data_IF_788515397218
#
_entry.id   IF_788515397218
#
_cell.length_a   1.000
_cell.length_b   1.000
_cell.length_c   1.000
_cell.angle_alpha   90.00
_cell.angle_beta   90.00
_cell.angle_gamma   90.00
#
_symmetry.space_group_name_H-M   'P 1'
#
loop_
_entity.id
_entity.type
_entity.pdbx_description
1 polymer ?
#
# COMPACT_ATOMS: atom_id res chain seq x y z
N UNK A 1 21.43 21.43 -4.96
CA UNK A 1 21.04 19.75 -4.58
C UNK A 1 19.78 19.46 -5.30
N UNK A 2 20.06 19.14 -6.87
CA UNK A 2 18.54 18.84 -7.06
C UNK A 2 17.68 17.92 -6.25
N UNK A 3 16.48 17.87 -5.75
CA UNK A 3 15.90 17.11 -5.05
C UNK A 3 15.20 16.46 -5.85
N UNK A 4 15.66 15.18 -6.67
CA UNK A 4 14.61 13.91 -7.27
C UNK A 4 13.65 13.87 -5.80
N UNK A 5 13.04 14.41 -5.67
CA UNK A 5 11.43 14.09 -5.33
C UNK A 5 10.86 12.72 -6.26
N UNK A 6 11.70 11.43 -6.16
CA UNK A 6 11.39 10.08 -6.54
C UNK A 6 9.79 10.44 -5.78
N UNK A 7 8.89 10.30 -7.11
CA UNK A 7 7.46 10.74 -7.24
C UNK A 7 6.73 9.31 -6.95
N UNK A 8 7.18 8.45 -5.02
CA UNK A 8 6.54 7.80 -4.85
C UNK A 8 5.83 8.80 -3.80
N UNK A 9 4.19 8.87 -3.52
CA UNK A 9 3.50 8.87 -2.69
C UNK A 9 4.35 8.34 -1.26
N UNK A 10 5.06 8.88 -0.39
CA UNK A 10 5.20 8.47 0.71
C UNK A 10 4.38 8.08 1.64
N UNK A 11 3.96 6.89 2.50
CA UNK A 11 3.22 7.28 3.45
C UNK A 11 4.46 7.28 4.62
N UNK A 12 3.60 8.71 5.24
CA UNK A 12 4.13 9.20 6.35
C UNK A 12 3.28 9.22 7.76
N UNK A 13 3.70 8.76 8.74
CA UNK A 13 4.05 8.59 9.83
C UNK A 13 4.20 9.91 10.66
N UNK A 14 3.20 10.78 11.03
CA UNK A 14 3.08 12.08 11.70
C UNK A 14 3.29 11.92 13.25
N UNK A 15 4.43 12.59 14.02
CA UNK A 15 4.41 11.81 15.68
C UNK A 15 4.92 13.86 15.95
N UNK A 16 4.60 13.55 17.39
CA UNK A 16 4.35 14.86 17.69
C UNK A 16 4.80 14.89 19.40
N UNK A 17 5.21 15.61 20.02
CA UNK A 17 6.30 15.44 21.15
C UNK A 17 6.84 16.67 21.65
N UNK A 18 7.15 17.08 22.79
CA UNK A 18 7.26 18.35 23.37
C UNK A 18 8.98 18.65 23.24
N UNK A 19 9.12 16.87 23.59
CA UNK A 19 10.92 17.44 23.05
C UNK A 19 11.25 17.52 21.62
N UNK A 20 10.11 17.35 20.65
CA UNK A 20 10.67 18.02 19.37
C UNK A 20 10.66 18.83 18.91
N UNK A 21 10.02 20.08 19.79
CA UNK A 21 10.38 21.36 20.13
C UNK A 21 11.54 22.01 20.49
N UNK A 22 12.41 21.40 21.25
CA UNK A 22 13.51 21.51 22.02
C UNK A 22 14.76 20.90 21.18
N UNK A 23 14.39 19.95 20.95
CA UNK A 23 15.71 19.64 19.97
C UNK A 23 15.18 18.35 18.79
N UNK A 24 16.24 18.28 17.71
CA UNK A 24 16.22 17.25 16.86
C UNK A 24 16.64 15.60 17.33
N UNK A 25 15.65 14.89 17.38
CA UNK A 25 16.30 13.68 17.44
C UNK A 25 17.66 13.12 16.51
N UNK A 26 18.61 12.78 16.87
CA UNK A 26 19.99 12.52 16.23
C UNK A 26 19.46 11.12 15.37
N UNK A 27 18.18 9.90 15.78
CA UNK A 27 17.93 8.65 15.14
C UNK A 27 16.87 8.24 15.28
N UNK A 28 16.46 7.72 14.57
CA UNK A 28 15.03 7.83 13.96
C UNK A 28 14.96 6.26 13.84
N UNK A 29 13.89 5.35 14.03
CA UNK A 29 13.96 3.38 14.04
C UNK A 29 12.30 3.94 14.05
N UNK A 30 11.50 3.25 13.00
CA UNK A 30 10.17 2.23 12.78
C UNK A 30 10.44 1.37 12.30
N UNK A 31 9.87 0.48 13.23
CA UNK A 31 9.46 -1.18 12.91
C UNK A 31 8.14 -1.90 13.28
N UNK A 32 8.20 -2.52 12.08
CA UNK A 32 7.25 -3.68 11.46
C UNK A 32 7.49 -4.53 11.47
N UNK A 33 6.83 -6.08 11.97
CA UNK A 33 7.30 -7.05 12.20
C UNK A 33 9.26 -7.41 12.03
N UNK A 34 9.11 -8.19 11.10
CA UNK A 34 10.35 -8.29 10.41
C UNK A 34 11.24 -6.99 9.84
N UNK A 35 11.01 -5.74 9.48
CA UNK A 35 11.18 -4.86 8.57
C UNK A 35 11.69 -3.37 9.70
N UNK A 36 12.66 -2.53 9.83
CA UNK A 36 13.31 -1.88 10.71
C UNK A 36 13.88 -0.54 9.20
N UNK A 37 13.07 0.33 9.37
CA UNK A 37 13.39 1.59 9.15
C UNK A 37 14.12 2.39 9.85
N UNK A 38 15.33 3.29 9.25
CA UNK A 38 16.29 3.91 9.89
C UNK A 38 16.93 5.31 9.45
N UNK A 39 16.64 6.47 10.12
CA UNK A 39 17.50 7.44 9.78
C UNK A 39 18.31 8.84 10.98
N UNK A 40 19.09 9.32 10.27
CA UNK A 40 20.34 7.90 9.41
C UNK A 40 20.73 7.13 9.57
N UNK A 41 21.19 6.52 8.22
CA UNK A 41 22.01 5.35 8.45
C UNK A 41 23.03 5.59 8.04
N UNK A 42 24.30 5.50 9.11
CA UNK A 42 25.51 6.01 9.38
C UNK A 42 26.57 5.19 8.65
N UNK A 43 26.54 3.83 9.09
CA UNK A 43 26.86 2.55 9.29
C UNK A 43 26.83 1.47 7.91
N UNK A 44 27.83 0.83 7.69
CA UNK A 44 27.33 -0.01 6.82
C UNK A 44 26.28 -1.01 7.34
N UNK A 45 26.59 -1.68 8.35
CA UNK A 45 25.73 -2.47 9.23
C UNK A 45 24.14 -2.05 8.96
N UNK A 46 23.82 -0.63 9.28
CA UNK A 46 22.76 -0.16 9.81
C UNK A 46 22.20 -0.31 8.01
N UNK A 47 23.32 0.02 6.89
CA UNK A 47 22.79 -0.08 5.40
C UNK A 47 22.39 -1.44 4.94
N UNK A 48 22.86 -2.20 5.80
CA UNK A 48 22.36 -3.96 5.41
C UNK A 48 21.64 -4.15 6.16
N UNK A 49 21.19 -4.05 7.16
CA UNK A 49 19.70 -4.59 7.94
C UNK A 49 19.07 -3.87 8.11
N UNK A 50 18.96 -2.36 7.45
CA UNK A 50 18.06 -1.59 8.03
C UNK A 50 17.35 -1.15 6.74
N UNK A 51 15.90 -0.08 6.32
CA UNK A 51 15.50 0.30 5.24
C UNK A 51 15.80 2.01 5.21
N UNK A 52 15.65 2.43 4.23
CA UNK A 52 16.02 3.62 4.56
C UNK A 52 14.49 4.64 4.65
N UNK A 53 14.44 5.43 5.52
CA UNK A 53 12.80 6.08 4.89
C UNK A 53 13.76 7.87 5.42
N UNK A 54 12.22 8.77 5.14
CA UNK A 54 13.07 10.32 5.21
C UNK A 54 12.25 10.80 6.34
N UNK A 55 13.14 11.68 6.51
CA UNK A 55 12.38 12.35 8.09
C UNK A 55 12.34 14.01 7.18
N UNK A 56 11.15 14.48 7.75
CA UNK A 56 10.91 16.07 7.54
C UNK A 56 10.22 16.80 8.96
N UNK A 57 11.15 17.39 9.63
CA UNK A 57 11.12 17.96 10.96
C UNK A 57 10.42 19.37 10.82
N UNK A 58 9.79 19.48 11.50
CA UNK A 58 8.81 20.65 11.86
C UNK A 58 8.82 21.38 13.15
N UNK A 59 8.58 22.31 13.70
CA UNK A 59 8.83 22.91 15.02
C UNK A 59 7.93 22.09 15.98
N UNK A 60 7.17 21.47 16.29
CA UNK A 60 6.63 20.51 17.17
C UNK A 60 6.35 19.35 16.45
N UNK A 61 6.89 19.00 15.56
CA UNK A 61 6.46 17.42 15.27
C UNK A 61 7.48 16.95 13.59
N UNK A 62 7.49 15.85 13.55
CA UNK A 62 8.14 15.11 12.30
C UNK A 62 7.26 14.32 11.88
N UNK A 63 7.37 14.57 10.30
CA UNK A 63 6.67 13.20 9.10
C UNK A 63 7.72 12.46 8.66
N UNK A 64 7.35 11.13 9.07
CA UNK A 64 8.56 9.99 8.88
C UNK A 64 8.04 9.58 7.43
N UNK A 65 8.76 9.42 6.37
CA UNK A 65 8.33 8.70 5.17
C UNK A 65 8.66 7.12 4.86
N UNK A 66 7.98 6.38 5.14
CA UNK A 66 8.41 4.93 4.71
C UNK A 66 7.75 4.69 3.11
N UNK A 67 8.38 3.24 2.97
CA UNK A 67 7.91 2.84 1.80
C UNK A 67 6.25 1.94 1.47
N UNK A 68 5.21 2.66 0.91
CA UNK A 68 3.88 2.46 1.37
C UNK A 68 3.51 1.35 0.76
N UNK A 69 4.20 0.48 0.19
CA UNK A 69 4.52 -1.59 0.19
C UNK A 69 3.86 -2.37 1.47
N UNK A 70 4.33 -1.39 2.57
CA UNK A 70 4.63 -2.36 4.03
C UNK A 70 3.08 -1.76 5.00
N UNK A 71 2.77 -1.05 4.36
CA UNK A 71 1.46 0.15 5.03
C UNK A 71 0.16 -0.63 4.63
N UNK A 72 0.26 -1.20 5.04
CA UNK A 72 -1.25 -1.77 4.97
C UNK A 72 -2.34 -1.87 6.26
N UNK A 73 -3.14 -1.13 6.05
CA UNK A 73 -3.99 -0.86 7.03
C UNK A 73 -4.62 -2.18 8.29
N UNK A 74 -4.44 -1.14 9.62
CA UNK A 74 -4.29 -2.39 10.90
C UNK A 74 -2.83 -2.69 11.14
N UNK A 75 -2.11 -2.49 10.05
CA UNK A 75 -0.53 -2.23 10.56
C UNK A 75 -0.25 -1.93 11.55
N UNK A 76 1.03 -1.88 12.37
CA UNK A 76 1.30 -1.56 13.74
C UNK A 76 2.72 -1.09 13.42
N UNK A 77 3.31 -0.02 13.62
CA UNK A 77 4.19 0.92 13.64
C UNK A 77 5.41 0.86 14.88
N UNK A 78 6.06 0.51 15.66
CA UNK A 78 6.54 0.95 16.98
C UNK A 78 7.99 2.10 16.40
N UNK A 79 7.54 3.12 17.07
CA UNK A 79 8.08 4.29 16.34
C UNK A 79 9.22 5.15 17.56
N UNK A 80 10.49 5.37 17.27
CA UNK A 80 11.11 5.43 18.11
C UNK A 80 12.28 7.06 17.64
N UNK A 81 12.02 7.28 18.37
CA UNK A 81 13.41 8.48 18.76
C UNK A 81 13.89 9.05 19.88
N UNK A 82 15.80 8.94 19.08
CA UNK A 82 17.00 9.30 19.95
C UNK A 82 16.95 10.29 20.82
N UNK A 83 17.16 10.98 21.07
CA UNK A 83 17.64 12.51 21.85
C UNK A 83 19.13 12.59 22.24
N UNK A 84 19.81 13.73 21.97
CA UNK A 84 20.92 13.48 22.37
C UNK A 84 21.41 13.60 23.47
N UNK A 85 20.30 14.21 24.49
CA UNK A 85 20.22 13.99 25.73
C UNK A 85 20.18 12.35 26.40
N UNK A 86 19.97 11.83 25.59
CA UNK A 86 19.86 10.15 26.06
C UNK A 86 18.54 9.43 25.91
N UNK A 87 17.72 10.84 26.04
CA UNK A 87 15.94 10.37 26.17
C UNK A 87 15.34 9.61 24.57
N UNK A 88 14.91 8.62 25.07
CA UNK A 88 13.87 7.94 24.09
C UNK A 88 12.44 7.98 23.81
N UNK A 89 12.03 8.35 23.10
CA UNK A 89 10.31 8.54 23.03
C UNK A 89 9.80 7.42 22.19
N UNK A 90 9.09 6.88 22.06
CA UNK A 90 8.37 6.01 21.83
C UNK A 90 6.99 6.23 21.28
N UNK A 91 6.43 5.46 19.88
CA UNK A 91 5.00 5.24 19.87
C UNK A 91 4.56 4.17 19.24
N UNK A 92 3.54 3.97 19.02
CA UNK A 92 2.52 3.40 18.23
C UNK A 92 1.70 3.82 17.50
N UNK A 93 2.69 3.40 15.84
CA UNK A 93 1.32 4.13 14.77
C UNK A 93 0.57 3.26 14.46
N UNK A 94 -0.93 3.01 13.92
CA UNK A 94 -1.73 2.44 13.19
C UNK A 94 -1.80 3.02 11.99
N UNK A 95 -1.63 2.62 10.79
CA UNK A 95 -1.81 2.79 9.66
C UNK A 95 -3.65 2.60 9.50
N UNK A 96 -4.24 3.16 9.72
CA UNK A 96 -5.68 3.60 9.43
C UNK A 96 -6.26 3.23 8.38
N UNK A 97 -5.63 3.57 7.11
CA UNK A 97 -5.70 3.66 5.64
C UNK A 97 -6.63 4.43 5.34
N UNK A 98 -6.79 5.90 6.06
CA UNK A 98 -7.31 7.22 5.83
C UNK A 98 -6.90 7.88 4.38
N UNK A 99 -6.16 8.09 4.35
CA UNK A 99 -5.29 8.50 3.20
C UNK A 99 -4.91 7.36 1.79
N UNK A 100 -5.57 6.23 2.32
CA UNK A 100 -5.83 4.81 0.90
C UNK A 100 -7.53 5.85 0.54
N UNK A 101 -7.41 6.08 -0.95
CA UNK A 101 -8.88 6.19 -1.53
C UNK A 101 -9.41 4.90 -1.32
N UNK A 102 -10.59 5.00 -1.25
CA UNK A 102 -11.83 3.87 -1.35
C UNK A 102 -11.60 4.00 -2.18
N UNK A 103 -11.57 2.32 -2.47
CA UNK A 103 -12.13 2.04 -3.79
C UNK A 103 -13.41 1.96 -3.90
N UNK A 104 -13.79 2.70 -4.66
CA UNK A 104 -14.26 2.12 -6.36
C UNK A 104 -15.29 1.08 -5.74
N UNK A 105 -16.40 1.11 -5.17
CA UNK A 105 -16.96 0.46 -5.43
C UNK A 105 -17.22 -0.91 -5.96
N UNK A 106 -17.32 -2.09 -4.93
CA UNK A 106 -17.40 -3.80 -5.25
C UNK A 106 -18.92 -3.98 -6.16
N UNK A 107 -18.83 -4.27 -7.18
CA UNK A 107 -20.54 -4.26 -7.85
C UNK A 107 -20.92 -5.74 -8.12
N UNK A 108 -20.15 -6.63 -7.43
CA UNK A 108 -20.66 -7.88 -6.99
C UNK A 108 -21.38 -8.69 -8.61
N UNK A 109 -20.32 -9.45 -9.47
CA UNK A 109 -20.59 -10.37 -10.74
C UNK A 109 -21.47 -9.30 -11.71
N UNK A 110 -19.93 -9.14 -12.63
CA UNK A 110 -20.32 -8.72 -13.88
C UNK A 110 -21.78 -9.23 -14.20
N UNK A 111 -21.68 -11.10 -14.45
CA UNK A 111 -22.27 -11.68 -15.10
C UNK A 111 -21.20 -11.76 -16.36
N UNK A 112 -20.19 -11.28 -16.60
CA UNK A 112 -18.86 -11.46 -17.36
C UNK A 112 -17.84 -12.07 -17.03
N UNK A 113 -17.04 -12.90 -17.53
CA UNK A 113 -16.04 -13.98 -17.27
C UNK A 113 -14.87 -13.81 -18.85
N UNK A 114 -14.11 -12.77 -17.85
CA UNK A 114 -12.72 -12.36 -18.80
C UNK A 114 -11.61 -13.26 -18.15
N UNK A 115 -11.29 -13.77 -16.97
CA UNK A 115 -10.56 -14.13 -15.99
C UNK A 115 -10.47 -15.97 -15.15
N UNK A 116 -9.33 -16.44 -15.67
CA UNK A 116 -9.45 -17.60 -14.78
C UNK A 116 -8.22 -18.02 -14.14
N UNK A 117 -8.65 -18.76 -12.91
CA UNK A 117 -7.41 -19.12 -11.78
C UNK A 117 -5.73 -20.28 -12.83
N UNK A 118 -6.84 -20.83 -13.31
CA UNK A 118 -6.19 -22.13 -14.07
C UNK A 118 -6.02 -22.04 -16.04
N UNK A 119 -6.56 -20.84 -16.61
CA UNK A 119 -6.70 -20.73 -17.95
C UNK A 119 -5.73 -19.39 -18.25
N UNK A 120 -4.96 -19.68 -19.77
CA UNK A 120 -3.80 -19.09 -20.36
C UNK A 120 -5.18 -18.16 -21.22
N UNK A 121 -5.76 -17.61 -21.59
CA UNK A 121 -6.62 -17.53 -22.80
C UNK A 121 -7.76 -16.90 -21.72
N UNK A 122 -7.88 -16.79 -20.37
CA UNK A 122 -8.69 -15.50 -20.08
C UNK A 122 -10.58 -15.85 -19.81
N UNK A 123 -10.49 -16.69 -19.05
CA UNK A 123 -12.53 -17.27 -18.88
C UNK A 123 -12.41 -18.68 -18.07
N UNK A 124 -13.19 -18.78 -16.99
CA UNK A 124 -13.41 -19.86 -16.23
C UNK A 124 -14.56 -20.73 -16.24
N UNK A 125 -15.45 -20.29 -16.69
CA UNK A 125 -17.00 -20.36 -17.37
C UNK A 125 -17.73 -19.87 -15.77
N UNK A 126 -17.15 -19.15 -14.72
CA UNK A 126 -17.63 -18.37 -13.54
C UNK A 126 -17.42 -17.41 -13.88
N UNK A 127 -18.52 -16.19 -12.90
CA UNK A 127 -18.27 -14.88 -13.12
C UNK A 127 -18.03 -14.70 -12.69
N UNK A 128 -16.91 -13.67 -12.69
CA UNK A 128 -15.35 -12.46 -12.66
C UNK A 128 -16.13 -11.57 -11.24
N UNK A 129 -15.33 -11.05 -10.13
CA UNK A 129 -15.73 -10.44 -9.67
C UNK A 129 -15.13 -8.96 -10.03
N UNK A 130 -16.16 -8.34 -9.85
CA UNK A 130 -16.10 -6.56 -10.19
C UNK A 130 -15.60 -5.16 -9.45
N UNK A 131 -14.31 -5.19 -9.14
CA UNK A 131 -14.53 -3.59 -8.93
C UNK A 131 -13.98 -2.28 -9.50
N UNK A 132 -15.12 -1.31 -8.83
CA UNK A 132 -15.11 -0.07 -9.88
C UNK A 132 -14.04 0.59 -9.31
N UNK A 133 -12.88 1.73 -9.79
CA UNK A 133 -12.23 2.54 -8.85
C UNK A 133 -12.07 3.97 -9.95
N UNK A 134 -12.45 4.89 -8.92
CA UNK A 134 -12.09 6.20 -9.86
C UNK A 134 -10.93 6.92 -8.81
N UNK A 135 -10.24 7.20 -9.66
CA UNK A 135 -9.09 7.99 -8.99
C UNK A 135 -8.39 8.88 -10.22
N UNK A 136 -7.98 9.75 -10.35
CA UNK A 136 -7.17 10.62 -10.74
C UNK A 136 -5.64 10.11 -11.43
N UNK A 137 -5.10 9.57 -10.48
CA UNK A 137 -3.80 8.88 -11.06
C UNK A 137 -3.98 7.95 -12.08
N UNK A 138 -5.22 7.49 -12.21
CA UNK A 138 -5.15 6.43 -13.85
C UNK A 138 -5.72 6.70 -15.08
N UNK A 139 -4.95 8.64 -15.26
CA UNK A 139 -4.65 8.60 -16.52
C UNK A 139 -3.58 8.29 -17.21
N UNK A 140 -2.80 8.02 -16.34
CA UNK A 140 -1.64 7.97 -16.14
C UNK A 140 -1.22 6.01 -16.67
N UNK A 141 -2.03 5.11 -16.39
CA UNK A 141 -2.54 3.60 -16.32
C UNK A 141 -1.03 3.24 -15.66
N UNK A 142 -1.83 2.52 -14.44
CA UNK A 142 -0.41 1.63 -14.11
C UNK A 142 0.09 0.25 -14.69
N UNK A 143 1.08 -0.09 -14.52
CA UNK A 143 2.27 -0.63 -14.97
C UNK A 143 1.96 -2.11 -14.42
N UNK A 144 1.00 -2.20 -12.81
CA UNK A 144 1.41 -3.33 -11.87
C UNK A 144 0.09 -2.90 -10.95
N UNK A 145 -0.87 -3.79 -10.77
CA UNK A 145 -1.81 -3.63 -10.32
C UNK A 145 -1.91 -5.17 -9.12
N UNK A 146 -2.12 -5.22 -7.52
CA UNK A 146 -1.77 -6.19 -7.22
C UNK A 146 -2.96 -6.16 -6.47
N UNK A 147 -4.03 -7.16 -6.00
CA UNK A 147 -5.40 -7.13 -5.04
C UNK A 147 -5.21 -8.67 -4.09
N UNK A 148 -5.04 -7.90 -3.12
CA UNK A 148 -4.93 -9.36 -2.06
C UNK A 148 -6.22 -9.18 -1.22
N UNK A 149 -6.62 -10.30 -1.07
CA UNK A 149 -7.48 -10.72 0.28
C UNK A 149 -7.00 -12.27 1.62
N UNK A 150 -8.12 -12.20 1.98
CA UNK A 150 -7.28 -13.27 3.14
C UNK A 150 -6.45 -14.30 2.44
N UNK A 151 -5.41 -14.39 2.86
CA UNK A 151 -4.95 -15.72 2.21
C UNK A 151 -4.73 -15.75 0.92
N UNK A 152 -4.41 -14.70 -0.12
CA UNK A 152 -4.78 -14.67 -1.46
C UNK A 152 -3.89 -13.26 -2.07
N UNK A 153 -2.97 -13.40 -2.81
CA UNK A 153 -2.69 -12.38 -4.04
C UNK A 153 -2.22 -12.47 -5.33
N UNK A 154 -3.32 -12.05 -5.81
CA UNK A 154 -3.37 -11.70 -7.67
C UNK A 154 -2.45 -10.50 -7.75
N UNK A 155 -2.43 -10.84 -8.98
CA UNK A 155 -1.14 -9.59 -9.87
C UNK A 155 -1.72 -9.79 -11.09
N UNK A 156 -1.31 -8.07 -12.01
CA UNK A 156 -1.68 -7.53 -13.27
C UNK A 156 -0.54 -6.73 -13.45
N UNK A 157 0.09 -7.42 -15.11
CA UNK A 157 0.06 -8.22 -15.66
C UNK A 157 0.69 -9.35 -14.88
N UNK A 158 -0.49 -10.81 -14.98
CA UNK A 158 0.28 -11.82 -14.71
C UNK A 158 1.64 -12.24 -14.67
N UNK A 159 2.61 -12.77 -13.59
CA UNK A 159 3.53 -13.97 -13.24
C UNK A 159 3.35 -14.80 -14.19
N UNK A 160 2.94 -15.42 -14.86
CA UNK A 160 2.62 -16.73 -15.12
C UNK A 160 1.61 -16.81 -16.42
N UNK A 161 0.88 -18.18 -16.45
CA UNK A 161 0.43 -18.80 -17.00
C UNK A 161 -1.37 -18.22 -16.78
N UNK A 162 -1.83 -17.70 -15.36
CA UNK A 162 -2.80 -17.54 -14.98
C UNK A 162 -3.19 -16.38 -15.38
N UNK A 163 -4.44 -16.17 -16.08
CA UNK A 163 -5.16 -14.28 -16.23
C UNK A 163 -5.81 -14.24 -14.94
N UNK A 164 -6.00 -14.10 -13.22
CA UNK A 164 -6.89 -13.71 -12.48
C UNK A 164 -6.88 -12.16 -12.37
N UNK A 165 -6.91 -11.64 -13.18
CA UNK A 165 -7.08 -10.10 -13.21
C UNK A 165 -6.92 -9.60 -14.47
N UNK A 166 -8.00 -8.85 -14.83
CA UNK A 166 -8.12 -8.01 -15.88
C UNK A 166 -8.73 -6.40 -15.73
N UNK A 167 -7.99 -5.53 -16.21
CA UNK A 167 -8.49 -4.21 -16.02
C UNK A 167 -8.51 -3.42 -17.25
N UNK A 168 -9.58 -3.01 -17.01
CA UNK A 168 -10.39 -1.85 -18.10
C UNK A 168 -9.79 -0.42 -17.91
N UNK A 169 -9.21 0.00 -18.29
CA UNK A 169 -8.98 1.59 -17.95
C UNK A 169 -9.34 2.50 -18.84
N UNK A 170 -10.89 3.80 -18.32
CA UNK A 170 -10.90 4.67 -18.97
C UNK A 170 -11.06 6.02 -18.37
N UNK A 171 -10.18 6.77 -18.96
CA UNK A 171 -9.90 8.20 -17.95
C UNK A 171 -9.46 7.86 -16.63
N UNK A 172 -10.26 8.60 -15.80
CA UNK A 172 -9.94 8.85 -14.46
C UNK A 172 -10.65 7.40 -13.49
N UNK A 173 -10.95 6.63 -14.08
CA UNK A 173 -11.62 5.07 -13.70
C UNK A 173 -10.40 4.01 -14.39
N UNK A 174 -11.39 2.98 -13.41
CA UNK A 174 -10.50 1.55 -13.95
C UNK A 174 -11.92 0.77 -13.67
N UNK A 175 -12.29 -0.31 -14.37
CA UNK A 175 -12.74 -1.51 -13.98
C UNK A 175 -11.71 -2.90 -13.87
N UNK A 176 -11.71 -3.56 -12.60
CA UNK A 176 -10.96 -4.69 -12.36
C UNK A 176 -11.66 -6.15 -12.53
N UNK A 177 -11.84 -6.56 -13.37
CA UNK A 177 -12.77 -7.98 -13.17
C UNK A 177 -11.44 -8.53 -12.65
N UNK A 178 -12.05 -9.67 -11.75
CA UNK A 178 -11.19 -10.94 -11.01
C UNK A 178 -11.72 -11.87 -10.75
N UNK A 179 -10.63 -12.97 -10.89
CA UNK A 179 -11.51 -14.52 -10.48
C UNK A 179 -11.61 -14.59 -9.15
N UNK A 180 -12.87 -15.51 -9.02
CA UNK A 180 -13.02 -15.89 -7.72
C UNK A 180 -12.12 -16.53 -6.96
N UNK A 181 -11.79 -16.10 -5.78
CA UNK A 181 -10.75 -16.74 -4.83
C UNK A 181 -10.38 -18.04 -5.05
N UNK A 182 -9.76 -18.70 -4.56
CA UNK A 182 -8.99 -20.31 -5.09
C UNK A 182 -9.82 -21.11 -3.82
N UNK A 183 -10.02 -20.45 -2.63
CA UNK A 183 -10.64 -20.95 -1.57
C UNK A 183 -11.99 -20.66 -1.68
N UNK A 184 -12.95 -20.60 -3.28
CA UNK A 184 -14.18 -20.25 -3.27
C UNK A 184 -15.24 -20.03 -2.02
N UNK A 185 -14.51 -19.53 -1.12
CA UNK A 185 -15.43 -18.55 -0.13
C UNK A 185 -15.44 -17.43 -0.53
N UNK A 186 -16.62 -16.90 -0.44
CA UNK A 186 -16.68 -15.36 -0.77
C UNK A 186 -16.83 -14.74 0.95
N UNK A 187 -15.42 -14.50 1.22
CA UNK A 187 -14.97 -13.86 2.66
C UNK A 187 -15.68 -12.70 2.13
N UNK A 188 -15.87 -12.11 3.94
CA UNK A 188 -16.34 -10.84 3.90
C UNK A 188 -15.27 -10.02 4.14
N UNK A 189 -14.41 -9.79 3.74
CA UNK A 189 -13.10 -9.19 4.10
C UNK A 189 -13.25 -8.24 3.04
N UNK A 190 -11.93 -6.86 3.57
CA UNK A 190 -11.86 -6.11 2.94
C UNK A 190 -10.70 -6.32 1.80
N UNK A 191 -10.71 -5.73 0.20
CA UNK A 191 -9.98 -6.39 -0.55
C UNK A 191 -9.13 -4.85 -0.60
N UNK A 192 -7.51 -5.75 -0.67
CA UNK A 192 -6.40 -4.34 -0.90
C UNK A 192 -6.25 -4.22 -2.22
N UNK A 193 -5.81 -2.88 -2.70
CA UNK A 193 -5.60 -3.05 -4.44
C UNK A 193 -4.52 -1.85 -4.20
N UNK A 194 -3.71 -2.59 -4.86
CA UNK A 194 -1.98 -1.51 -5.02
C UNK A 194 -1.76 -1.36 -6.54
N UNK A 195 -1.38 -0.77 -6.85
CA UNK A 195 -1.26 0.03 -8.27
C UNK A 195 0.35 0.74 -8.20
N UNK A 196 1.21 0.44 -9.01
CA UNK A 196 2.58 1.32 -9.27
C UNK A 196 2.40 1.61 -10.50
N UNK A 197 2.41 2.71 -10.63
CA UNK A 197 2.24 3.53 -12.02
C UNK A 197 3.82 3.72 -12.89
N UNK A 198 3.83 4.24 -14.23
CA UNK A 198 5.04 4.50 -14.60
C UNK A 198 6.19 5.11 -14.09
N UNK A 199 5.46 6.21 -13.57
CA UNK A 199 6.13 7.73 -12.89
C UNK A 199 6.77 6.95 -11.32
N UNK A 200 6.81 5.69 -11.19
CA UNK A 200 7.25 4.99 -10.06
C UNK A 200 6.04 5.11 -8.64
N UNK A 201 5.08 6.18 -9.04
CA UNK A 201 4.13 6.37 -8.37
C UNK A 201 3.31 4.81 -7.94
N UNK A 202 2.84 5.04 -6.12
CA UNK A 202 2.17 3.81 -5.81
C UNK A 202 1.10 4.11 -5.32
N UNK A 203 -0.21 3.94 -5.77
CA UNK A 203 -1.29 4.13 -5.41
C UNK A 203 -2.08 2.69 -4.15
N UNK A 204 -2.63 2.84 -3.19
CA UNK A 204 -3.78 2.06 -2.27
C UNK A 204 -4.96 2.24 -2.55
N UNK A 205 -6.06 1.69 -2.02
CA UNK A 205 -7.32 1.29 -2.47
C UNK A 205 -7.98 -0.09 -1.68
N UNK A 206 -8.93 0.61 -0.73
CA UNK A 206 -9.83 -0.22 0.05
C UNK A 206 -11.31 -0.46 -0.77
N UNK A 207 -11.83 -1.77 -0.96
CA UNK A 207 -13.28 -2.05 -0.96
C UNK A 207 -13.37 -3.18 -0.18
N UNK A 208 -14.71 -3.08 0.43
CA UNK A 208 -15.17 -4.04 1.41
C UNK A 208 -16.08 -4.75 0.48
N UNK A 209 -16.63 -5.71 0.46
CA UNK A 209 -17.39 -6.82 -0.19
C UNK A 209 -19.38 -6.61 0.60
N UNK A 210 -20.11 -5.97 -0.21
CA UNK A 210 -21.37 -5.91 0.83
C UNK A 210 -21.72 -7.51 1.38
N UNK A 211 -22.33 -7.07 2.70
CA UNK A 211 -22.92 -8.62 3.19
C UNK A 211 -23.66 -8.34 1.90
N UNK A 212 -23.85 -10.03 1.71
CA UNK A 212 -25.19 -10.83 1.13
C UNK A 212 -26.30 -10.56 1.93
N UNK A 213 -27.55 -9.93 0.86
CA UNK A 213 -28.37 -9.51 1.42
C UNK A 213 -29.50 -10.66 1.14
#
# INVERSE_FOLDING_TARGET
>A
FNKTTNSVNQWGIEVKHENLKTQKPFLWKVNNKNITWMYPRESDEDINKTKSMTVENYDDSSILYINPKFVIPGAQFDVQAFFNDGTIVQWTALADGKEWSQAGQWLENSGSDFVGLSLKDGSDEKPDWVIFIKDYLLYDKPVFIEITGLGWRWQWPPNGNASPIYADFSGNSAKLYIAPSPSGKKEKDVLTIKAIFPSGNIRFWKTIRPAAK
#
